data_IF_663005340913
#
_entry.id   IF_663005340913
#
_cell.length_a   1.000
_cell.length_b   1.000
_cell.length_c   1.000
_cell.angle_alpha   90.00
_cell.angle_beta   90.00
_cell.angle_gamma   90.00
#
_symmetry.space_group_name_H-M   'P 1'
#
loop_
_entity.id
_entity.type
_entity.pdbx_description
1 polymer ?
#
# COMPACT_ATOMS: atom_id res chain seq x y z
N UNK A 1 -10.87 -13.36 -5.86
CA UNK A 1 -11.11 -12.45 -5.75
C UNK A 1 -10.72 -11.19 -6.86
N UNK A 2 -11.14 -9.81 -7.47
CA UNK A 2 -10.92 -8.62 -7.93
C UNK A 2 -10.35 -7.69 -7.35
N UNK A 3 -8.84 -8.30 -6.32
CA UNK A 3 -8.43 -7.11 -5.17
C UNK A 3 -7.72 -6.33 -5.66
N UNK A 4 -7.20 -5.85 -6.62
CA UNK A 4 -6.36 -5.06 -7.85
C UNK A 4 -5.36 -4.95 -7.35
N UNK A 5 -4.83 -5.79 -6.71
CA UNK A 5 -3.52 -6.61 -5.61
C UNK A 5 -2.67 -7.20 -6.89
N UNK A 6 -1.63 -6.61 -8.01
CA UNK A 6 -0.91 -7.68 -8.61
C UNK A 6 -0.44 -8.99 -8.22
N UNK A 7 -0.38 -9.04 -6.86
CA UNK A 7 0.34 -9.97 -6.11
C UNK A 7 -0.91 -11.32 -5.88
N UNK A 8 -1.74 -10.91 -6.31
CA UNK A 8 -3.26 -11.75 -5.90
C UNK A 8 -3.57 -12.40 -7.45
N UNK A 9 -2.68 -12.06 -8.40
CA UNK A 9 -3.23 -12.15 -10.29
C UNK A 9 -3.08 -13.60 -10.51
N UNK A 10 -1.78 -14.12 -9.76
CA UNK A 10 -1.35 -15.77 -9.71
C UNK A 10 -2.15 -16.88 -8.73
N UNK A 11 -2.85 -16.04 -8.17
CA UNK A 11 -3.56 -16.96 -6.69
C UNK A 11 -4.53 -17.75 -7.77
N UNK A 12 -4.05 -19.38 -7.02
CA UNK A 12 -4.27 -20.02 -8.07
C UNK A 12 -5.60 -21.14 -6.60
N UNK A 13 -6.44 -21.90 -7.02
CA UNK A 13 -7.15 -22.53 -5.76
C UNK A 13 -6.24 -23.59 -4.52
N UNK A 14 -5.49 -23.62 -5.69
CA UNK A 14 -3.81 -24.21 -4.77
C UNK A 14 -3.10 -23.60 -3.85
N UNK A 15 -2.64 -22.52 -4.11
CA UNK A 15 -1.70 -21.37 -3.68
C UNK A 15 -1.02 -20.90 -4.78
N UNK A 16 -0.51 -19.76 -4.53
CA UNK A 16 0.31 -18.83 -5.59
C UNK A 16 1.31 -19.44 -6.60
N UNK A 17 1.04 -19.34 -7.88
CA UNK A 17 2.21 -20.37 -8.57
C UNK A 17 3.33 -18.59 -9.01
N UNK A 18 4.32 -19.30 -10.12
CA UNK A 18 5.24 -18.50 -10.35
C UNK A 18 4.82 -17.86 -11.92
N UNK A 19 4.59 -19.15 -12.44
CA UNK A 19 4.66 -19.32 -13.97
C UNK A 19 3.16 -18.96 -14.82
N UNK A 20 2.83 -18.23 -15.92
CA UNK A 20 1.41 -17.77 -16.00
C UNK A 20 0.65 -19.73 -16.73
N UNK A 21 1.23 -20.10 -17.28
CA UNK A 21 0.98 -21.44 -17.68
C UNK A 21 0.40 -22.32 -16.70
N UNK A 22 1.06 -22.30 -15.77
CA UNK A 22 0.40 -22.98 -14.48
C UNK A 22 -0.99 -22.35 -13.76
N UNK A 23 -0.39 -20.92 -13.65
CA UNK A 23 -1.81 -20.49 -13.22
C UNK A 23 -2.95 -20.76 -14.11
N UNK A 24 -2.87 -20.34 -15.92
CA UNK A 24 -3.88 -20.45 -16.77
C UNK A 24 -4.39 -22.33 -16.73
N UNK A 25 -3.77 -23.19 -16.47
CA UNK A 25 -3.83 -24.70 -15.97
C UNK A 25 -4.37 -24.76 -15.29
N UNK A 26 -4.23 -24.07 -14.06
CA UNK A 26 -5.14 -24.48 -12.48
C UNK A 26 -6.88 -24.56 -12.72
N UNK A 27 -6.98 -23.18 -13.62
CA UNK A 27 -8.29 -23.24 -14.01
C UNK A 27 -8.98 -23.85 -15.11
N UNK A 28 -8.21 -25.23 -15.88
CA UNK A 28 -8.54 -25.60 -17.16
C UNK A 28 -9.69 -26.69 -16.29
N UNK A 29 -10.76 -26.98 -16.64
CA UNK A 29 -11.86 -27.89 -16.59
C UNK A 29 -10.74 -29.18 -17.11
N UNK A 30 -11.47 -30.03 -16.02
CA UNK A 30 -10.91 -31.70 -16.48
C UNK A 30 -12.43 -32.23 -17.47
N UNK A 31 -11.73 -32.16 -18.84
CA UNK A 31 -13.00 -32.90 -19.47
C UNK A 31 -12.47 -33.87 -20.22
N UNK A 32 -13.02 -34.80 -20.88
CA UNK A 32 -12.59 -35.76 -21.20
C UNK A 32 -12.09 -35.47 -22.55
N UNK A 33 -11.70 -34.28 -23.58
CA UNK A 33 -11.10 -34.07 -24.06
C UNK A 33 -9.35 -32.97 -24.00
N UNK A 34 -9.40 -32.92 -22.36
CA UNK A 34 -8.26 -32.13 -22.14
C UNK A 34 -7.14 -32.57 -22.37
N UNK A 35 -6.87 -31.29 -23.53
CA UNK A 35 -5.04 -31.97 -23.74
C UNK A 35 -4.36 -32.66 -23.22
N UNK A 36 -3.26 -33.71 -23.34
CA UNK A 36 -2.50 -34.48 -22.29
C UNK A 36 -1.51 -33.00 -21.59
N UNK A 37 -0.87 -32.01 -22.37
CA UNK A 37 -0.06 -31.37 -22.22
C UNK A 37 -0.65 -29.87 -21.06
N UNK A 38 -1.91 -29.87 -21.23
CA UNK A 38 -2.63 -29.00 -20.18
C UNK A 38 -2.95 -30.08 -19.35
N UNK A 39 -3.28 -31.43 -18.67
CA UNK A 39 -3.30 -31.93 -17.28
C UNK A 39 -1.69 -31.95 -17.22
N UNK A 40 -0.78 -32.32 -17.92
CA UNK A 40 0.54 -32.26 -17.46
C UNK A 40 1.06 -31.10 -16.36
N UNK A 41 0.75 -29.28 -17.39
CA UNK A 41 0.90 -28.53 -16.74
C UNK A 41 -0.08 -28.31 -15.22
N UNK A 42 -1.64 -28.72 -15.34
CA UNK A 42 -2.20 -28.76 -14.18
C UNK A 42 -1.67 -29.08 -12.83
N UNK A 43 -1.24 -30.15 -12.79
CA UNK A 43 -0.86 -31.46 -12.39
C UNK A 43 1.07 -30.41 -11.36
N UNK A 44 1.38 -30.05 -12.29
CA UNK A 44 2.72 -29.15 -12.16
C UNK A 44 2.02 -28.11 -11.08
N UNK A 45 1.08 -27.09 -11.22
CA UNK A 45 0.66 -25.78 -10.96
C UNK A 45 0.42 -26.25 -9.48
N UNK A 46 -0.46 -27.60 -9.19
CA UNK A 46 -0.73 -28.25 -8.14
C UNK A 46 0.33 -28.68 -7.42
N UNK A 47 2.16 -29.00 -7.89
CA UNK A 47 2.88 -29.14 -7.09
C UNK A 47 3.94 -28.43 -6.65
N UNK A 48 3.85 -27.24 -7.36
CA UNK A 48 4.67 -25.66 -7.41
C UNK A 48 3.68 -24.74 -6.30
N UNK A 49 2.42 -24.99 -6.42
CA UNK A 49 1.42 -24.11 -6.07
C UNK A 49 2.04 -23.65 -4.18
N UNK A 50 2.41 -22.75 -3.30
CA UNK A 50 2.68 -22.22 -2.11
C UNK A 50 1.83 -21.66 -1.78
N UNK A 51 1.49 -21.59 -0.20
CA UNK A 51 0.80 -20.65 0.65
C UNK A 51 2.10 -18.97 0.63
N UNK A 52 1.57 -17.91 0.39
CA UNK A 52 2.00 -16.59 0.80
C UNK A 52 2.18 -16.91 2.45
N UNK A 53 3.55 -16.76 2.94
CA UNK A 53 3.00 -15.81 4.40
C UNK A 53 3.57 -14.37 4.32
N UNK A 54 2.49 -14.23 5.17
CA UNK A 54 3.12 -12.59 5.43
C UNK A 54 4.41 -12.73 6.64
N UNK A 55 5.76 -11.76 5.99
CA UNK A 55 6.66 -11.34 6.92
C UNK A 55 6.51 -9.69 7.21
N UNK A 56 6.21 -9.48 8.27
CA UNK A 56 6.05 -8.63 8.85
C UNK A 56 7.41 -7.80 9.40
N UNK A 57 8.13 -6.86 8.43
CA UNK A 57 9.38 -6.70 8.50
C UNK A 57 9.30 -5.42 9.75
N UNK A 58 9.89 -5.04 10.67
CA UNK A 58 10.26 -3.93 11.16
C UNK A 58 11.60 -3.11 10.39
N UNK A 59 10.64 -2.34 9.18
CA UNK A 59 11.69 -1.99 8.82
C UNK A 59 11.34 -0.11 9.29
N UNK A 60 12.66 0.25 9.81
CA UNK A 60 12.28 1.09 11.00
C UNK A 60 12.85 2.44 9.72
N UNK A 61 11.85 3.36 9.56
CA UNK A 61 12.22 4.43 8.68
C UNK A 61 13.43 5.07 8.62
N UNK A 62 14.15 5.13 10.03
CA UNK A 62 15.40 5.54 9.91
C UNK A 62 16.55 4.98 10.16
N UNK A 63 16.50 3.86 9.42
CA UNK A 63 17.48 2.88 8.75
C UNK A 63 18.40 3.95 7.92
N UNK A 64 19.70 3.99 7.71
CA UNK A 64 20.67 4.73 6.82
C UNK A 64 20.32 4.10 5.74
N UNK A 65 20.69 2.82 5.52
CA UNK A 65 20.61 2.43 3.90
C UNK A 65 19.22 2.52 3.89
N UNK A 66 18.09 2.83 3.98
CA UNK A 66 17.01 2.99 3.58
C UNK A 66 16.95 4.09 3.19
N UNK A 67 17.26 5.85 4.10
CA UNK A 67 17.49 6.86 3.63
C UNK A 67 18.42 6.79 2.21
N UNK A 68 19.61 6.22 2.37
CA UNK A 68 20.40 6.46 1.31
C UNK A 68 19.67 5.66 -0.29
N UNK A 69 18.59 4.36 -0.15
CA UNK A 69 18.21 4.08 -1.01
C UNK A 69 16.43 5.02 -1.78
N UNK A 70 16.35 5.51 -0.89
CA UNK A 70 15.35 6.54 -1.00
C UNK A 70 15.50 7.62 -1.61
N UNK A 71 16.83 8.27 -1.71
CA UNK A 71 17.19 9.16 -2.17
C UNK A 71 17.78 9.33 -3.83
N UNK A 72 18.85 8.04 -4.03
CA UNK A 72 18.99 7.12 -5.16
C UNK A 72 17.92 6.99 -6.35
N UNK A 73 16.90 6.43 -6.03
CA UNK A 73 15.78 5.70 -6.93
C UNK A 73 15.30 7.11 -7.32
N UNK A 74 15.20 8.63 -6.64
CA UNK A 74 14.81 9.68 -7.19
C UNK A 74 14.92 9.88 -8.90
N UNK A 75 15.73 9.26 -9.71
CA UNK A 75 16.32 9.58 -11.13
C UNK A 75 15.87 8.43 -11.75
N UNK A 76 15.56 7.79 -11.78
CA UNK A 76 15.11 5.85 -12.81
C UNK A 76 14.08 5.26 -12.27
N UNK A 77 13.44 4.79 -13.65
CA UNK A 77 12.24 3.69 -13.73
C UNK A 77 12.79 3.37 -13.90
N UNK A 78 12.20 1.51 -13.46
CA UNK A 78 12.32 -0.04 -13.97
C UNK A 78 13.55 -0.04 -13.28
N UNK A 79 14.14 -0.79 -12.08
CA UNK A 79 14.97 -2.24 -11.77
C UNK A 79 14.08 -3.47 -10.88
N UNK A 80 13.22 -3.64 -11.70
CA UNK A 80 12.44 -4.82 -10.43
C UNK A 80 13.50 -6.47 -10.02
N UNK A 81 14.84 -5.88 -10.08
CA UNK A 81 15.79 -6.41 -9.68
C UNK A 81 16.32 -6.88 -8.20
N UNK A 82 15.95 -5.81 -6.99
CA UNK A 82 15.87 -5.31 -6.00
C UNK A 82 15.22 -5.31 -5.18
N UNK A 83 15.17 -6.50 -3.60
CA UNK A 83 15.00 -6.77 -2.46
C UNK A 83 13.46 -5.63 -2.19
N UNK A 84 12.47 -6.29 -1.99
CA UNK A 84 11.17 -5.84 -1.71
C UNK A 84 10.73 -4.67 -0.88
N UNK A 85 11.81 -3.50 -1.40
CA UNK A 85 11.08 -2.55 -0.43
C UNK A 85 9.82 -1.92 -0.58
N UNK A 86 8.83 -2.00 -0.01
CA UNK A 86 7.61 -1.80 -0.15
C UNK A 86 6.87 -0.02 -0.24
N UNK A 87 7.53 0.57 -1.52
CA UNK A 87 6.82 2.45 -1.50
C UNK A 87 5.21 2.28 -1.84
N UNK A 88 4.69 3.08 -1.05
CA UNK A 88 3.31 3.87 -1.21
C UNK A 88 3.50 4.94 -2.23
N UNK A 89 2.73 4.62 -3.30
CA UNK A 89 3.08 5.37 -3.81
C UNK A 89 2.17 6.51 -3.79
N UNK A 90 2.97 7.85 -3.72
CA UNK A 90 1.95 9.06 -3.54
C UNK A 90 1.93 9.40 -5.38
N UNK A 91 0.82 9.89 -5.50
CA UNK A 91 0.07 10.27 -7.24
C UNK A 91 0.46 11.44 -7.36
N UNK A 92 0.63 12.32 -5.92
CA UNK A 92 1.09 13.63 -5.54
C UNK A 92 2.84 14.07 -5.84
N UNK A 93 3.24 13.92 -7.07
CA UNK A 93 4.65 14.27 -7.12
C UNK A 93 4.83 15.94 -7.12
N UNK A 94 4.18 16.85 -7.06
CA UNK A 94 4.24 18.47 -7.47
C UNK A 94 5.26 18.50 -6.30
N UNK A 95 6.66 18.41 -6.53
CA UNK A 95 7.43 18.80 -5.69
C UNK A 95 7.65 20.32 -5.41
N UNK A 96 6.84 21.54 -5.57
CA UNK A 96 7.16 22.89 -5.48
C UNK A 96 8.15 23.17 -4.35
N UNK A 97 8.31 24.60 -3.58
CA UNK A 97 9.05 24.69 -2.67
C UNK A 97 7.80 24.58 -1.21
N UNK A 98 8.90 24.17 -0.33
CA UNK A 98 7.59 24.02 0.77
C UNK A 98 7.20 25.27 1.71
N UNK A 99 5.98 25.25 1.78
CA UNK A 99 5.35 26.44 2.05
C UNK A 99 4.50 25.61 3.45
N UNK A 100 3.86 26.59 4.28
CA UNK A 100 2.89 26.38 5.32
C UNK A 100 1.60 26.63 4.61
N UNK A 101 0.75 25.04 4.51
CA UNK A 101 -0.73 26.14 4.59
C UNK A 101 -1.47 25.97 4.97
N UNK A 102 -2.87 26.36 5.63
CA UNK A 102 -4.04 26.40 6.06
C UNK A 102 -4.43 25.09 5.87
N UNK A 103 -4.83 24.31 6.71
CA UNK A 103 -5.52 23.01 6.30
C UNK A 103 -6.01 22.55 7.99
N UNK A 104 -7.20 21.88 7.99
CA UNK A 104 -7.54 21.15 9.04
C UNK A 104 -6.65 19.61 9.77
N UNK A 105 -6.88 19.65 10.66
CA UNK A 105 -6.00 18.50 10.72
C UNK A 105 -6.55 17.29 11.45
N UNK A 106 -5.75 16.23 11.73
CA UNK A 106 -7.12 15.12 12.66
C UNK A 106 -5.64 14.52 13.60
N UNK A 107 -7.10 13.65 14.40
CA UNK A 107 -5.87 12.92 15.20
C UNK A 107 -6.71 11.63 15.57
N UNK A 108 -6.51 10.47 15.66
CA UNK A 108 -7.16 9.22 16.31
C UNK A 108 -6.58 8.57 17.30
N UNK A 109 -7.65 8.38 18.44
CA UNK A 109 -7.44 7.72 19.98
C UNK A 109 -8.69 7.22 19.94
N UNK A 110 -8.36 5.78 20.69
CA UNK A 110 -9.67 4.93 21.39
C UNK A 110 -10.63 5.00 20.68
N UNK A 111 -10.48 4.50 19.19
CA UNK A 111 -11.81 4.15 18.67
C UNK A 111 -12.53 5.29 18.16
N UNK A 112 -12.23 6.76 17.96
CA UNK A 112 -12.90 7.42 17.41
C UNK A 112 -11.73 8.53 16.48
N UNK A 113 -12.43 8.92 15.77
CA UNK A 113 -11.74 9.92 14.87
C UNK A 113 -11.90 11.63 15.12
N UNK A 114 -11.19 12.40 15.87
CA UNK A 114 -10.91 13.87 15.89
C UNK A 114 -10.44 14.29 14.69
N UNK A 115 -11.48 15.35 13.74
CA UNK A 115 -11.37 16.25 13.34
C UNK A 115 -11.02 17.97 13.53
N UNK A 116 -10.05 18.77 13.58
CA UNK A 116 -10.25 20.37 13.97
C UNK A 116 -11.44 20.80 13.03
N UNK A 117 -12.14 21.95 13.74
CA UNK A 117 -13.16 22.91 13.70
C UNK A 117 -12.07 23.92 12.98
N UNK A 118 -11.42 24.58 13.11
CA UNK A 118 -10.46 25.58 12.18
C UNK A 118 -9.65 24.47 11.68
N UNK A 119 -8.96 25.47 10.40
CA UNK A 119 -7.46 25.02 9.70
C UNK A 119 -6.54 25.81 11.10
N UNK A 120 -5.65 24.83 10.88
CA UNK A 120 -4.68 25.00 11.21
C UNK A 120 -3.03 25.23 10.36
N UNK A 121 -2.37 25.86 10.96
CA UNK A 121 -1.09 26.01 9.87
C UNK A 121 -0.14 24.39 10.03
N UNK A 122 0.45 24.08 8.58
CA UNK A 122 0.86 22.55 8.88
C UNK A 122 1.41 22.29 6.93
N UNK A 123 2.47 21.88 7.39
CA UNK A 123 3.79 21.71 6.25
C UNK A 123 2.34 20.64 5.45
N UNK A 124 3.34 20.78 3.84
CA UNK A 124 2.63 20.18 2.99
C UNK A 124 3.22 18.70 3.19
N UNK A 125 2.23 17.61 2.17
CA UNK A 125 2.88 16.01 2.78
C UNK A 125 4.45 15.74 2.26
N UNK A 126 4.68 16.34 1.41
CA UNK A 126 6.24 16.19 0.77
C UNK A 126 7.25 17.20 1.61
N UNK A 127 6.75 17.88 2.34
CA UNK A 127 7.89 18.36 3.50
C UNK A 127 7.85 18.25 4.78
N UNK A 128 9.18 18.92 5.64
CA UNK A 128 9.61 18.16 7.09
C UNK A 128 9.61 19.34 8.14
N UNK A 129 8.67 19.68 9.01
CA UNK A 129 8.83 20.16 10.09
C UNK A 129 10.05 20.21 10.73
N UNK A 130 11.08 21.61 10.81
CA UNK A 130 12.08 21.49 11.67
C UNK A 130 11.74 21.40 12.95
N UNK A 131 10.56 22.35 13.44
CA UNK A 131 10.20 22.61 14.78
C UNK A 131 8.48 22.69 15.11
N UNK A 132 8.26 22.22 15.67
CA UNK A 132 6.70 22.38 16.31
C UNK A 132 6.29 23.34 17.74
N UNK A 133 5.02 23.69 17.44
CA UNK A 133 4.73 24.87 18.48
C UNK A 133 2.92 24.00 18.84
N UNK A 134 3.10 24.15 20.47
CA UNK A 134 1.81 23.12 20.87
C UNK A 134 1.01 24.05 21.07
N UNK A 135 -0.44 23.95 20.10
CA UNK A 135 -1.33 25.06 20.29
C UNK A 135 -2.47 24.26 20.80
N UNK A 136 -3.70 25.05 21.36
CA UNK A 136 -4.49 24.31 21.63
C UNK A 136 -5.64 24.69 20.73
N UNK A 137 -6.17 23.39 20.07
CA UNK A 137 -7.19 23.71 19.07
C UNK A 137 -8.73 22.85 19.56
N UNK A 138 -9.60 23.50 18.61
CA UNK A 138 -11.04 22.60 18.85
C UNK A 138 -11.24 21.43 18.27
N UNK A 139 -11.82 20.32 18.45
CA UNK A 139 -12.08 19.03 17.79
C UNK A 139 -12.89 18.97 17.62
N UNK A 140 -13.63 18.42 16.57
CA UNK A 140 -15.10 17.49 16.68
C UNK A 140 -14.25 16.32 16.45
N UNK A 141 -14.95 15.15 17.29
CA UNK A 141 -14.74 13.54 17.40
C UNK A 141 -15.80 13.16 17.20
N UNK A 142 -15.51 11.39 16.51
CA UNK A 142 -16.89 11.01 15.80
C UNK A 142 -16.08 9.66 15.88
N UNK A 143 -17.18 8.26 16.03
CA UNK A 143 -16.87 6.95 16.19
C UNK A 143 -16.28 6.55 15.07
N UNK A 144 -14.91 5.82 14.85
CA UNK A 144 -14.38 5.33 13.28
C UNK A 144 -15.41 4.53 12.34
N UNK A 145 -16.63 4.16 13.32
CA UNK A 145 -17.82 3.64 12.43
C UNK A 145 -18.46 4.71 11.70
N UNK A 146 -18.46 5.83 11.47
CA UNK A 146 -18.81 6.94 11.13
C UNK A 146 -18.44 6.79 9.80
N UNK A 147 -19.39 6.68 8.58
CA UNK A 147 -18.33 6.45 7.38
C UNK A 147 -17.96 8.04 6.77
N UNK A 148 -18.78 8.99 7.41
CA UNK A 148 -18.62 10.44 6.63
C UNK A 148 -17.17 10.97 7.46
N UNK A 149 -17.31 10.52 8.40
CA UNK A 149 -16.29 11.50 9.16
C UNK A 149 -14.52 10.62 9.03
N UNK A 150 -14.99 9.43 8.46
CA UNK A 150 -13.76 8.55 7.38
C UNK A 150 -13.49 8.69 6.46
N UNK A 151 -14.46 9.20 5.54
CA UNK A 151 -14.00 9.58 4.19
C UNK A 151 -13.85 11.23 4.18
N UNK A 152 -14.75 11.98 5.32
CA UNK A 152 -13.79 13.50 5.56
C UNK A 152 -11.95 13.43 6.28
N UNK A 153 -11.65 12.28 6.41
CA UNK A 153 -10.09 12.12 7.28
C UNK A 153 -9.77 11.88 5.69
N UNK A 154 -9.84 11.13 5.10
CA UNK A 154 -9.54 10.73 3.91
C UNK A 154 -9.31 11.30 2.99
N UNK A 155 -9.75 12.51 3.08
CA UNK A 155 -9.40 13.71 1.75
C UNK A 155 -8.61 14.69 2.51
N UNK A 156 -8.15 14.92 3.93
CA UNK A 156 -7.24 15.56 4.93
C UNK A 156 -5.53 15.23 4.52
N UNK A 157 -4.98 15.72 3.56
CA UNK A 157 -3.43 15.56 3.15
C UNK A 157 -2.88 16.01 4.20
N UNK A 158 -2.42 14.89 4.88
CA UNK A 158 -1.19 15.17 6.03
C UNK A 158 0.58 15.14 5.37
#
# INVERSE_FOLDING_TARGET
SMSGEPRDDYLTPEGLVDKPEHYAASYALNDENSDPKTQELKTKAKQEAYQPENKYTSVLRSDSQWQQEMTASSSSEEDWGSETVYRSRSYDKQRGPCAIKQQVQYYENHGEICITTTQLPACQSHCRGEDYKIQAAQVTCRPKIDQQFRSHRDHIKQ
#
